data_IF_480621462561
#
_entry.id   IF_480621462561
#
_cell.length_a   1.000
_cell.length_b   1.000
_cell.length_c   1.000
_cell.angle_alpha   90.00
_cell.angle_beta   90.00
_cell.angle_gamma   90.00
#
_symmetry.space_group_name_H-M   'P 1'
#
loop_
_entity.id
_entity.type
_entity.pdbx_description
1 polymer ?
#
# COMPACT_ATOMS: atom_id res chain seq x y z
N UNK A 1 -13.88 -10.43 4.12
CA UNK A 1 -13.59 -9.18 3.71
C UNK A 1 -12.21 -8.71 2.66
N UNK A 2 -11.91 -8.40 1.17
CA UNK A 2 -11.08 -8.26 0.45
C UNK A 2 -11.09 -7.19 -0.11
N UNK A 3 -10.08 -6.42 -0.67
CA UNK A 3 -9.86 -5.63 -1.11
C UNK A 3 -9.55 -5.87 -3.17
N UNK A 4 -9.94 -5.75 -4.26
CA UNK A 4 -9.40 -6.33 -5.38
C UNK A 4 -7.97 -5.75 -5.66
N UNK A 5 -7.55 -6.40 -6.35
CA UNK A 5 -6.09 -5.85 -6.61
C UNK A 5 -6.39 -5.02 -8.12
N UNK A 6 -7.26 -4.69 -8.21
CA UNK A 6 -7.45 -4.16 -9.43
C UNK A 6 -7.07 -4.96 -11.03
N UNK A 7 -6.71 -6.46 -10.69
CA UNK A 7 -6.43 -6.89 -11.95
C UNK A 7 -7.02 -8.52 -12.19
N UNK A 8 -8.47 -8.62 -12.64
CA UNK A 8 -9.10 -9.51 -12.46
C UNK A 8 -8.22 -10.84 -12.59
N UNK A 9 -7.40 -11.20 -13.63
CA UNK A 9 -6.79 -12.30 -13.41
C UNK A 9 -5.96 -12.57 -12.45
N UNK A 10 -5.16 -11.74 -11.46
CA UNK A 10 -4.51 -11.91 -10.27
C UNK A 10 -5.80 -12.21 -8.95
N UNK A 11 -6.84 -11.70 -8.98
CA UNK A 11 -8.23 -11.64 -7.94
C UNK A 11 -8.84 -13.21 -8.23
N UNK A 12 -8.77 -13.28 -9.59
CA UNK A 12 -8.98 -15.12 -9.76
C UNK A 12 -7.59 -16.00 -9.56
N UNK A 13 -6.84 -15.42 -9.54
CA UNK A 13 -5.98 -16.58 -9.55
C UNK A 13 -5.44 -16.73 -7.83
N UNK A 14 -5.85 -15.55 -6.69
CA UNK A 14 -6.25 -15.27 -5.31
C UNK A 14 -6.84 -16.61 -4.51
N UNK A 15 -8.25 -17.01 -5.85
CA UNK A 15 -8.66 -17.83 -4.91
C UNK A 15 -10.27 -16.95 -4.33
N UNK A 16 -9.80 -16.12 -3.92
CA UNK A 16 -10.81 -15.08 -3.07
C UNK A 16 -11.42 -14.17 -3.71
N UNK A 17 -10.64 -13.50 -4.58
CA UNK A 17 -11.41 -12.46 -5.39
C UNK A 17 -10.46 -11.05 -5.46
N UNK A 18 -9.36 -10.96 -4.08
CA UNK A 18 -8.41 -9.57 -4.03
C UNK A 18 -7.34 -10.34 -3.06
N UNK A 19 -7.23 -9.48 -1.94
CA UNK A 19 -6.08 -9.41 -0.76
C UNK A 19 -7.34 -9.25 0.57
N UNK A 20 -6.88 -10.00 1.60
CA UNK A 20 -7.58 -10.57 2.52
C UNK A 20 -7.08 -9.05 3.60
N UNK A 21 -8.62 -8.56 3.93
CA UNK A 21 -8.22 -7.44 5.04
C UNK A 21 -7.51 -7.86 6.15
N UNK A 22 -6.90 -7.33 6.98
CA UNK A 22 -6.16 -7.28 8.18
C UNK A 22 -5.18 -8.93 8.27
N UNK A 23 -4.89 -9.01 7.18
CA UNK A 23 -3.27 -9.87 6.72
C UNK A 23 -2.01 -9.07 6.55
N UNK A 24 -0.92 -9.62 6.36
CA UNK A 24 0.32 -9.20 5.64
C UNK A 24 0.39 -9.84 4.77
N UNK A 25 0.74 -8.59 3.47
CA UNK A 25 0.59 -9.18 2.35
C UNK A 25 2.10 -9.15 1.65
N UNK A 26 2.91 -10.07 1.31
CA UNK A 26 4.26 -9.15 0.58
C UNK A 26 4.38 -9.44 -1.17
N UNK A 27 4.42 -8.50 -1.50
CA UNK A 27 4.91 -8.00 -3.07
C UNK A 27 5.86 -7.88 -3.56
N UNK A 28 6.92 -8.75 -4.21
CA UNK A 28 8.53 -8.72 -4.20
C UNK A 28 9.14 -9.24 -6.02
N UNK A 29 9.66 -8.42 -6.08
CA UNK A 29 10.10 -9.11 -7.72
C UNK A 29 11.19 -7.82 -8.07
N UNK A 30 11.49 -7.75 -9.26
CA UNK A 30 12.83 -7.66 -9.99
C UNK A 30 12.57 -5.86 -10.01
N UNK A 31 13.04 -4.79 -10.00
CA UNK A 31 13.36 -2.95 -10.24
C UNK A 31 12.06 -3.34 -11.96
N UNK A 32 11.15 -2.52 -11.41
CA UNK A 32 10.36 -1.74 -12.56
C UNK A 32 9.42 -2.98 -13.48
N UNK A 33 9.27 -4.17 -12.15
CA UNK A 33 8.29 -5.25 -12.35
C UNK A 33 7.10 -5.16 -12.08
N UNK A 34 6.80 -3.53 -11.19
CA UNK A 34 5.28 -3.01 -11.14
C UNK A 34 4.56 -3.13 -9.78
N UNK A 35 5.63 -3.64 -9.24
CA UNK A 35 5.51 -3.72 -7.25
C UNK A 35 4.13 -2.20 -7.03
N UNK A 36 5.17 -1.11 -7.28
CA UNK A 36 4.50 0.47 -6.26
C UNK A 36 3.01 0.40 -7.65
N UNK A 37 2.81 -0.06 -8.67
CA UNK A 37 1.82 0.40 -9.85
C UNK A 37 1.04 -0.63 -9.18
N UNK A 38 0.95 -1.85 -9.11
CA UNK A 38 -0.07 -3.08 -8.33
C UNK A 38 0.01 -2.63 -6.92
N UNK A 39 0.64 -1.73 -6.16
CA UNK A 39 -0.12 -1.21 -4.29
C UNK A 39 -1.07 -0.50 -5.10
N UNK A 40 -0.73 0.53 -5.61
CA UNK A 40 -1.25 1.19 -5.94
C UNK A 40 -2.31 1.09 -6.56
N UNK A 41 -2.80 0.60 -7.09
CA UNK A 41 -4.29 -0.06 -8.18
C UNK A 41 -4.98 -0.60 -6.31
N UNK A 42 -4.14 -1.56 -5.99
CA UNK A 42 -5.16 -1.94 -4.82
C UNK A 42 -5.52 -1.12 -3.80
N UNK A 43 -4.77 0.21 -4.11
CA UNK A 43 -5.23 1.47 -2.61
C UNK A 43 -6.31 2.36 -4.06
N UNK A 44 -6.75 2.35 -5.37
CA UNK A 44 -7.57 2.84 -5.64
C UNK A 44 -8.99 1.76 -5.23
N UNK A 45 -8.45 0.75 -5.44
CA UNK A 45 -9.60 -0.23 -5.26
C UNK A 45 -10.21 -0.21 -3.65
N UNK A 46 -9.40 0.06 -2.54
CA UNK A 46 -9.53 0.17 -0.94
C UNK A 46 -10.29 1.73 -0.90
N UNK A 47 -10.26 2.41 -1.51
CA UNK A 47 -10.69 3.78 -1.58
C UNK A 47 -11.94 3.90 -2.53
N UNK A 48 -11.92 3.19 -3.19
CA UNK A 48 -13.61 3.15 -4.30
C UNK A 48 -14.66 2.26 -3.40
N UNK A 49 -14.40 1.81 -2.02
CA UNK A 49 -14.85 0.99 -1.43
C UNK A 49 -14.99 1.78 -0.04
N UNK A 50 -14.81 3.27 0.07
CA UNK A 50 -14.51 3.76 0.92
C UNK A 50 -13.90 3.87 1.97
N UNK A 51 -12.58 3.01 1.94
CA UNK A 51 -11.61 2.48 2.84
C UNK A 51 -10.86 3.55 2.98
N UNK A 52 -9.98 4.16 4.16
CA UNK A 52 -8.75 4.84 4.25
C UNK A 52 -7.48 4.46 4.13
N UNK A 53 -6.57 4.69 2.90
CA UNK A 53 -5.33 4.11 2.68
C UNK A 53 -4.31 5.08 3.57
N UNK A 54 -3.32 4.20 3.99
CA UNK A 54 -2.04 4.74 4.18
C UNK A 54 -0.75 4.31 3.38
N UNK A 55 0.19 4.87 3.75
CA UNK A 55 1.55 5.15 2.20
C UNK A 55 2.33 5.43 2.99
N UNK A 56 3.05 4.40 3.47
CA UNK A 56 4.71 4.43 4.33
C UNK A 56 5.74 4.74 3.39
N UNK A 57 6.25 5.79 2.59
CA UNK A 57 7.06 5.56 1.34
C UNK A 57 8.43 6.32 1.95
N UNK A 58 9.36 4.49 2.15
CA UNK A 58 10.31 4.41 2.76
C UNK A 58 11.40 4.48 1.38
N UNK A 59 11.17 4.27 0.38
CA UNK A 59 12.26 4.73 -0.92
C UNK A 59 12.39 6.46 -1.07
N UNK A 60 10.85 7.13 -0.48
CA UNK A 60 11.25 8.45 -1.14
C UNK A 60 10.26 8.49 -2.23
N UNK A 61 10.13 7.42 -3.02
CA UNK A 61 9.68 7.23 -4.58
C UNK A 61 8.76 7.43 -4.92
N UNK A 62 7.68 8.53 -4.28
CA UNK A 62 6.09 7.56 -4.72
C UNK A 62 5.81 9.07 -5.50
N UNK A 63 5.62 8.73 -6.77
CA UNK A 63 5.48 9.99 -7.73
C UNK A 63 3.76 9.85 -7.98
N UNK A 64 3.43 11.08 -6.39
CA UNK A 64 1.67 11.20 -6.69
C UNK A 64 0.69 11.89 -7.71
N UNK A 65 1.41 12.32 -9.07
CA UNK A 65 1.24 12.53 -10.07
C UNK A 65 0.26 11.30 -10.53
N UNK A 66 1.38 10.24 -10.52
CA UNK A 66 1.00 9.07 -11.35
C UNK A 66 0.25 8.19 -10.37
N UNK A 67 0.25 8.48 -9.11
CA UNK A 67 -0.82 7.51 -8.16
C UNK A 67 -1.90 7.76 -8.76
N UNK A 68 -2.64 9.31 -8.53
CA UNK A 68 -3.68 10.11 -9.28
C UNK A 68 -4.08 9.72 -10.45
N UNK A 69 -3.33 9.60 -11.24
CA UNK A 69 -3.72 9.17 -12.62
C UNK A 69 -4.19 7.48 -12.45
N UNK A 70 -3.53 6.64 -11.85
CA UNK A 70 -3.85 5.36 -11.38
C UNK A 70 -5.37 5.01 -10.57
N UNK A 71 -5.88 6.31 -10.42
CA UNK A 71 -7.16 6.56 -9.61
C UNK A 71 -7.45 6.57 -7.82
N UNK A 72 -6.08 6.49 -7.31
CA UNK A 72 -5.79 7.13 -5.90
C UNK A 72 -6.39 8.95 -5.43
N UNK A 73 -6.99 8.76 -4.48
CA UNK A 73 -7.61 9.76 -4.29
C UNK A 73 -6.02 10.73 -3.25
N UNK A 74 -5.37 10.94 -3.56
CA UNK A 74 -3.85 11.61 -3.22
C UNK A 74 -4.51 12.38 -1.53
N UNK A 75 -5.22 13.19 -2.13
CA UNK A 75 -5.70 14.25 -0.90
C UNK A 75 -6.55 13.62 0.43
N UNK A 76 -6.66 12.43 0.05
CA UNK A 76 -7.53 11.59 1.18
C UNK A 76 -6.79 10.63 1.59
N UNK A 77 -5.31 10.17 1.12
CA UNK A 77 -4.19 9.01 1.13
C UNK A 77 -3.24 9.82 2.36
N UNK A 78 -3.13 8.76 3.84
CA UNK A 78 -1.88 9.40 4.85
C UNK A 78 -0.84 9.18 3.89
N UNK A 79 0.10 9.94 3.44
CA UNK A 79 1.58 9.74 3.65
C UNK A 79 2.45 10.11 4.25
N UNK A 80 3.12 9.17 4.56
CA UNK A 80 4.45 9.36 5.66
C UNK A 80 6.14 8.89 4.95
N UNK A 81 6.71 10.00 5.00
CA UNK A 81 8.06 9.86 4.62
C UNK A 81 8.94 9.73 5.78
N UNK A 82 9.26 8.28 6.68
CA UNK A 82 10.72 8.23 7.42
C UNK A 82 11.93 8.33 7.33
N UNK A 83 12.41 8.70 8.09
CA UNK A 83 14.25 9.08 8.32
C UNK A 83 14.57 7.54 8.58
N UNK A 84 14.48 6.55 8.93
CA UNK A 84 14.80 5.41 9.44
C UNK A 84 13.85 4.02 8.94
N UNK A 85 14.05 2.85 9.60
CA UNK A 85 13.51 1.86 9.14
C UNK A 85 12.64 1.10 10.79
N UNK A 86 13.40 1.65 11.62
CA UNK A 86 12.44 1.68 13.05
C UNK A 86 11.31 3.01 13.19
N UNK A 87 11.30 4.13 12.97
CA UNK A 87 10.43 4.57 12.51
C UNK A 87 9.46 4.65 11.55
N UNK A 88 9.51 4.10 10.41
CA UNK A 88 8.67 3.57 9.25
C UNK A 88 7.36 2.22 10.20
N UNK A 89 8.44 1.69 10.57
CA UNK A 89 7.64 0.31 11.53
C UNK A 89 6.90 1.27 12.81
N UNK A 90 7.35 2.16 13.56
CA UNK A 90 6.52 2.79 14.76
C UNK A 90 5.10 3.44 14.04
N UNK A 91 5.36 4.04 12.99
CA UNK A 91 4.50 4.51 12.29
C UNK A 91 3.48 3.36 11.60
N UNK A 92 4.16 2.43 11.36
CA UNK A 92 3.26 1.33 11.17
C UNK A 92 2.11 1.07 12.35
N UNK A 93 2.90 0.62 13.16
CA UNK A 93 2.21 -0.09 14.21
C UNK A 93 1.27 1.19 14.75
N UNK A 94 1.62 2.41 15.02
CA UNK A 94 0.51 3.28 15.29
C UNK A 94 -0.87 3.40 14.70
N UNK A 95 -0.70 3.57 13.40
CA UNK A 95 -1.74 3.73 12.10
C UNK A 95 -2.46 2.20 12.06
N UNK A 96 -2.05 1.09 12.16
CA UNK A 96 -2.85 -0.56 12.56
C UNK A 96 -3.39 -0.03 13.76
N UNK A 97 -3.04 -0.06 14.80
CA UNK A 97 -3.66 -0.09 16.32
C UNK A 97 -4.89 1.33 16.03
N UNK A 98 -4.49 2.12 15.58
CA UNK A 98 -5.92 3.15 15.63
C UNK A 98 -7.50 2.09 14.99
N UNK A 99 -7.01 1.27 14.62
CA UNK A 99 -8.04 0.75 13.26
C UNK A 99 -8.70 1.79 12.37
N UNK A 100 -8.26 2.95 12.30
CA UNK A 100 -9.00 4.07 11.32
C UNK A 100 -8.70 3.57 9.72
N UNK A 101 -7.66 2.66 9.74
CA UNK A 101 -6.29 2.47 7.90
C UNK A 101 -7.33 1.04 7.74
N UNK A 102 -7.78 0.84 6.47
CA UNK A 102 -8.47 -0.44 5.79
C UNK A 102 -6.83 -0.89 4.81
N UNK A 103 -6.07 -0.34 4.50
CA UNK A 103 -5.09 -0.66 3.45
C UNK A 103 -3.44 0.40 4.11
N UNK A 104 -2.61 -0.30 4.41
CA UNK A 104 -1.39 0.22 4.83
C UNK A 104 0.49 -0.21 3.47
N UNK A 105 0.23 0.77 2.83
CA UNK A 105 1.35 0.23 2.14
C UNK A 105 2.71 0.82 2.76
N UNK A 106 3.78 -0.65 2.75
CA UNK A 106 5.45 -0.21 3.05
C UNK A 106 5.97 0.28 1.99
N UNK A 107 6.39 1.24 0.98
CA UNK A 107 7.61 0.88 -0.15
C UNK A 107 8.59 1.65 0.30
N UNK A 108 10.07 0.90 0.56
CA UNK A 108 9.68 -0.90 0.42
C UNK A 108 10.64 -0.84 1.87
N UNK A 109 10.51 -2.18 2.10
CA UNK A 109 11.13 -3.32 3.25
C UNK A 109 12.42 -3.00 2.79
N UNK A 110 13.26 -3.33 1.70
CA UNK A 110 14.72 -2.75 1.48
C UNK A 110 15.37 -1.85 2.10
N UNK A 111 14.45 -0.40 2.01
CA UNK A 111 14.98 0.92 2.79
C UNK A 111 14.52 1.42 3.91
N UNK A 112 13.98 -0.28 4.87
CA UNK A 112 14.21 -0.13 5.92
C UNK A 112 15.46 -0.61 6.80
N UNK A 113 16.71 0.47 6.48
CA UNK A 113 17.85 0.14 7.02
C UNK A 113 17.50 0.77 8.65
N UNK A 114 17.85 0.00 9.60
CA UNK A 114 18.26 -0.01 10.65
C UNK A 114 19.33 1.35 11.35
N UNK A 115 18.97 2.08 12.34
CA UNK A 115 20.12 2.87 12.74
C UNK A 115 21.34 2.33 13.46
#
# INVERSE_FOLDING_TARGET
PVISTGCLGLDLALGVGGIPKGRIIEIYGPESSGKTTLTLHIAAQCQKQGGTVAFVDAEHALDTTYAAKLGVDIPNTLISQPDSGEQALEITDMLVRTGAVDLLIVDSVAALTPR
#
